data_IF_903497610153
#
_entry.id   IF_903497610153
#
_cell.length_a   1.000
_cell.length_b   1.000
_cell.length_c   1.000
_cell.angle_alpha   90.00
_cell.angle_beta   90.00
_cell.angle_gamma   90.00
#
_symmetry.space_group_name_H-M   'P 1'
#
loop_
_entity.id
_entity.type
_entity.pdbx_description
1 polymer ?
#
# COMPACT_ATOMS: atom_id res chain seq x y z
N UNK A 1 -6.13 -0.82 16.57
CA UNK A 1 -4.92 -0.51 15.81
C UNK A 1 -4.92 0.81 15.22
N UNK A 2 -4.10 1.87 15.36
CA UNK A 2 -4.34 3.02 14.11
C UNK A 2 -3.66 2.62 12.66
N UNK A 3 -4.03 3.74 12.32
CA UNK A 3 -3.54 3.38 10.89
C UNK A 3 -2.36 3.94 10.55
N UNK A 4 -1.95 5.18 11.20
CA UNK A 4 -0.62 5.64 11.75
C UNK A 4 -0.13 4.50 11.98
N UNK A 5 -0.13 3.75 12.73
CA UNK A 5 0.79 2.52 13.54
C UNK A 5 1.14 1.30 11.95
N UNK A 6 0.22 1.43 11.44
CA UNK A 6 0.38 -0.01 10.17
C UNK A 6 0.92 0.49 9.43
N UNK A 7 1.23 1.99 8.96
CA UNK A 7 1.93 2.70 8.15
C UNK A 7 3.53 2.56 8.73
N UNK A 8 4.00 3.40 9.69
CA UNK A 8 5.28 2.89 10.65
C UNK A 8 5.48 1.75 10.95
N UNK A 9 4.83 0.80 11.25
CA UNK A 9 5.32 -0.71 10.78
C UNK A 9 5.73 -1.10 9.28
N UNK A 10 5.26 -1.08 8.35
CA UNK A 10 5.05 -1.35 6.76
C UNK A 10 6.24 -0.51 6.55
N UNK A 11 6.99 0.83 6.98
CA UNK A 11 8.03 1.53 6.25
C UNK A 11 9.40 0.77 7.46
N UNK A 12 8.91 0.39 8.42
CA UNK A 12 10.31 -0.25 9.39
C UNK A 12 10.60 -1.38 8.58
N UNK A 13 9.02 -2.72 8.32
CA UNK A 13 9.77 -3.47 7.95
C UNK A 13 9.94 -3.73 6.23
N UNK A 14 9.70 -2.74 5.66
CA UNK A 14 10.25 -2.66 4.11
C UNK A 14 11.59 -2.32 3.86
N UNK A 15 11.83 -2.07 4.89
CA UNK A 15 13.03 -1.70 5.13
C UNK A 15 14.28 -3.06 4.96
N UNK A 16 13.73 -3.65 5.21
CA UNK A 16 14.56 -5.35 5.79
C UNK A 16 14.32 -6.21 4.35
N UNK A 17 13.45 -6.03 3.19
CA UNK A 17 13.22 -6.52 2.49
C UNK A 17 14.04 -5.94 1.02
N UNK A 18 14.68 -6.74 0.66
CA UNK A 18 16.13 -6.26 -0.62
C UNK A 18 14.88 -6.69 -2.04
N UNK A 19 14.48 -7.84 -1.97
CA UNK A 19 13.94 -8.08 -3.35
C UNK A 19 12.75 -7.53 -3.27
N UNK A 20 12.40 -7.35 -4.54
CA UNK A 20 11.20 -6.38 -5.38
C UNK A 20 10.07 -7.42 -4.64
N UNK A 21 10.01 -8.87 -5.61
CA UNK A 21 9.29 -9.87 -5.46
C UNK A 21 8.35 -10.09 -4.24
N UNK A 22 9.72 -10.11 -2.75
CA UNK A 22 9.34 -10.24 -1.91
C UNK A 22 8.97 -9.19 -1.11
N UNK A 23 9.09 -7.89 -1.66
CA UNK A 23 8.34 -6.97 -1.29
C UNK A 23 6.63 -6.87 -1.52
N UNK A 24 6.47 -7.53 -3.39
CA UNK A 24 5.23 -7.16 -3.20
C UNK A 24 4.26 -8.60 -2.86
N UNK A 25 4.83 -9.77 -2.25
CA UNK A 25 4.33 -10.78 -1.46
C UNK A 25 4.37 -10.56 -0.06
N UNK A 26 5.38 -9.50 0.66
CA UNK A 26 4.98 -9.02 1.70
C UNK A 26 3.48 -8.13 1.64
N UNK A 27 3.55 -6.86 0.85
CA UNK A 27 2.75 -6.12 0.44
C UNK A 27 1.23 -6.88 0.49
N UNK A 28 0.92 -7.82 -0.22
CA UNK A 28 -0.05 -8.18 -0.77
C UNK A 28 -0.57 -9.11 1.20
N UNK A 29 0.38 -9.88 1.39
CA UNK A 29 -0.09 -10.03 3.12
C UNK A 29 -0.70 -9.00 4.09
N UNK A 30 -0.06 -7.97 3.98
CA UNK A 30 -0.19 -6.90 4.90
C UNK A 30 -1.62 -6.17 4.56
N UNK A 31 -1.76 -6.18 3.02
CA UNK A 31 -3.06 -5.30 2.80
C UNK A 31 -4.15 -6.35 3.29
N UNK A 32 -3.90 -7.30 2.80
CA UNK A 32 -5.17 -8.39 3.41
C UNK A 32 -5.47 -8.07 4.59
N UNK A 33 -4.30 -8.49 5.92
CA UNK A 33 -4.32 -8.11 7.30
C UNK A 33 -5.76 -6.33 7.57
N UNK A 34 -4.64 -5.67 6.58
CA UNK A 34 -4.94 -4.30 6.81
C UNK A 34 -6.70 -4.35 6.23
N UNK A 35 -7.24 -4.56 5.09
CA UNK A 35 -8.63 -4.63 4.74
C UNK A 35 -9.47 -5.44 5.94
N UNK A 36 -9.41 -5.94 6.94
CA UNK A 36 -9.65 -6.80 7.99
C UNK A 36 -9.68 -5.36 8.99
N UNK A 37 -9.36 -4.38 8.98
CA UNK A 37 -9.29 -3.43 10.17
C UNK A 37 -9.54 -2.16 9.41
N UNK A 38 -9.70 -1.89 8.06
CA UNK A 38 -9.67 -0.16 7.71
C UNK A 38 -10.37 -0.35 6.23
N UNK A 39 -11.00 0.18 6.22
CA UNK A 39 -11.69 0.05 4.40
C UNK A 39 -10.26 0.10 3.62
N UNK A 40 -10.69 0.09 2.62
CA UNK A 40 -9.39 0.11 1.45
C UNK A 40 -9.07 1.83 0.76
N UNK A 41 -10.10 2.77 0.82
CA UNK A 41 -9.84 4.00 0.91
C UNK A 41 -9.00 4.40 1.72
N UNK A 42 -9.51 3.95 3.20
CA UNK A 42 -7.99 4.49 4.11
C UNK A 42 -7.03 4.14 3.79
N UNK A 43 -6.85 3.26 3.94
CA UNK A 43 -5.45 1.93 3.30
C UNK A 43 -4.45 2.62 1.85
N UNK A 44 -5.52 3.22 1.25
CA UNK A 44 -4.88 3.63 0.35
C UNK A 44 -4.62 5.36 0.43
N UNK A 45 -4.89 6.50 1.27
CA UNK A 45 -4.64 7.37 1.46
C UNK A 45 -3.35 7.07 2.45
N UNK A 46 -3.52 6.18 3.50
CA UNK A 46 -2.26 6.37 3.98
C UNK A 46 -1.01 5.34 3.76
N UNK A 47 -1.31 5.02 2.60
CA UNK A 47 -0.25 4.02 1.54
C UNK A 47 0.11 4.80 0.73
N UNK A 48 0.04 5.72 0.15
CA UNK A 48 -0.02 6.13 -0.93
C UNK A 48 1.38 6.39 -1.39
N UNK A 49 1.93 6.29 -0.72
CA UNK A 49 3.96 6.42 -0.85
C UNK A 49 3.92 4.98 -1.02
N UNK A 50 3.50 3.95 -1.01
CA UNK A 50 3.86 2.78 -1.16
C UNK A 50 3.14 2.33 -2.57
N UNK A 51 3.84 1.68 -3.75
CA UNK A 51 3.46 1.10 -4.85
C UNK A 51 2.71 -0.12 -4.85
N UNK A 52 3.29 -0.84 -4.01
CA UNK A 52 2.77 -2.48 -4.04
C UNK A 52 1.78 -2.32 -2.87
N UNK A 53 1.42 -1.98 -1.98
CA UNK A 53 0.27 -1.75 -1.40
C UNK A 53 -1.22 -1.28 -1.81
N UNK A 54 -0.82 -0.15 -3.42
CA UNK A 54 -1.75 0.32 -3.41
C UNK A 54 -2.41 -0.98 -4.72
N UNK A 55 -1.56 -1.31 -5.38
CA UNK A 55 -1.70 -2.50 -6.23
C UNK A 55 -2.05 -3.46 -5.35
N UNK A 56 -2.17 -3.94 -4.79
CA UNK A 56 -2.48 -4.79 -3.54
C UNK A 56 -4.19 -4.61 -3.49
N UNK A 57 -4.50 -3.28 -3.54
CA UNK A 57 -5.89 -3.32 -2.96
C UNK A 57 -6.32 -2.41 -4.38
N UNK A 58 -5.90 -2.35 -5.32
CA UNK A 58 -6.50 -1.46 -6.16
C UNK A 58 -7.72 -2.16 -6.84
N UNK A 59 -8.29 -3.44 -6.89
CA UNK A 59 -9.44 -3.63 -6.91
C UNK A 59 -10.90 -3.75 -6.30
N UNK A 60 -9.81 -2.75 -5.15
CA UNK A 60 -11.09 -2.61 -4.13
C UNK A 60 -11.61 -0.83 -3.98
N UNK A 61 -10.40 0.21 -4.88
CA UNK A 61 -10.95 1.07 -4.42
C UNK A 61 -11.51 1.60 -6.18
N UNK A 62 -11.76 2.98 -5.55
CA UNK A 62 -12.56 3.74 -6.86
C UNK A 62 -11.48 4.14 -8.27
N UNK A 63 -12.13 3.58 -9.24
CA UNK A 63 -11.20 4.35 -10.82
C UNK A 63 -10.78 5.39 -10.10
N UNK A 64 -11.54 6.77 -9.78
CA UNK A 64 -11.32 7.98 -9.31
C UNK A 64 -9.89 8.36 -8.49
N UNK A 65 -10.13 7.30 -7.56
CA UNK A 65 -9.11 7.33 -6.64
C UNK A 65 -7.67 6.54 -6.98
N UNK A 66 -7.94 5.65 -7.44
CA UNK A 66 -7.22 5.17 -8.77
C UNK A 66 -6.37 6.39 -9.29
N UNK A 67 -6.53 6.96 -9.90
CA UNK A 67 -6.42 8.07 -11.03
C UNK A 67 -5.52 8.90 -10.41
N UNK A 68 -5.57 9.58 -9.33
CA UNK A 68 -5.08 10.29 -8.36
C UNK A 68 -4.01 9.89 -7.99
N UNK A 69 -4.21 8.23 -7.21
CA UNK A 69 -2.82 7.82 -6.97
C UNK A 69 -1.50 7.30 -7.94
N UNK A 70 -2.69 7.16 -9.39
CA UNK A 70 -1.39 6.83 -10.27
C UNK A 70 -0.37 7.71 -10.47
N UNK A 71 -1.14 8.76 -10.72
CA UNK A 71 -0.09 10.39 -10.76
C UNK A 71 0.48 10.44 -9.62
N UNK A 72 0.13 10.30 -8.51
CA UNK A 72 1.36 10.56 -7.50
C UNK A 72 2.09 9.32 -7.65
N UNK A 73 2.47 8.09 -7.74
CA UNK A 73 3.33 7.44 -7.62
C UNK A 73 4.02 6.92 -9.25
N UNK A 74 3.66 7.77 -10.41
CA UNK A 74 4.25 8.04 -11.52
C UNK A 74 5.51 8.49 -11.82
N UNK A 75 6.25 8.65 -10.38
CA UNK A 75 7.90 8.80 -10.81
C UNK A 75 8.34 7.70 -9.57
N UNK A 76 7.72 7.06 -9.27
CA UNK A 76 7.79 5.81 -9.13
C UNK A 76 9.26 4.95 -9.59
N UNK A 77 8.61 4.81 -10.65
CA UNK A 77 9.43 4.28 -11.38
C UNK A 77 11.28 3.96 -11.64
N UNK A 78 12.17 3.10 -11.51
CA UNK A 78 13.21 3.21 -11.45
C UNK A 78 13.79 2.88 -12.73
#
# INVERSE_FOLDING_TARGET
MSIDLAVQMWKESRSFIHDSFDKKEAAEAVSTVLMEHFDADDIAEAFKFDKNIINSIAEYINDDELDELDEYLEDEEY
#
